data_IF_326201834768
#
_entry.id   IF_326201834768
#
_cell.length_a   1.000
_cell.length_b   1.000
_cell.length_c   1.000
_cell.angle_alpha   90.00
_cell.angle_beta   90.00
_cell.angle_gamma   90.00
#
_symmetry.space_group_name_H-M   'P 1'
#
loop_
_entity.id
_entity.type
_entity.pdbx_description
1 polymer ?
#
# COMPACT_ATOMS: atom_id res chain seq x y z
N UNK A 1 -4.93 -17.16 -11.02
CA UNK A 1 -5.83 -18.33 -11.69
C UNK A 1 -4.72 -18.61 -13.38
N UNK A 2 -4.71 -19.97 -13.43
CA UNK A 2 -4.26 -20.11 -14.95
C UNK A 2 -4.97 -19.68 -16.00
N UNK A 3 -5.89 -19.68 -16.08
CA UNK A 3 -6.81 -18.87 -17.34
C UNK A 3 -6.89 -17.72 -17.32
N UNK A 4 -7.22 -16.91 -16.43
CA UNK A 4 -7.27 -15.15 -16.51
C UNK A 4 -6.47 -14.82 -14.91
N UNK A 5 -5.88 -12.92 -15.60
CA UNK A 5 -5.58 -12.66 -14.36
C UNK A 5 -6.92 -11.59 -14.52
N UNK A 6 -6.91 -11.26 -13.36
CA UNK A 6 -7.75 -10.10 -12.83
C UNK A 6 -7.52 -9.36 -11.75
N UNK A 7 -7.82 -7.45 -12.39
CA UNK A 7 -7.52 -6.38 -11.14
C UNK A 7 -8.87 -6.11 -10.66
N UNK A 8 -8.73 -6.41 -9.54
CA UNK A 8 -10.14 -5.68 -8.47
C UNK A 8 -9.65 -4.35 -7.52
N UNK A 9 -10.78 -3.61 -7.76
CA UNK A 9 -10.90 -2.85 -6.31
C UNK A 9 -12.03 -2.85 -5.92
N UNK A 10 -11.86 -2.45 -4.70
CA UNK A 10 -13.25 -2.83 -3.16
C UNK A 10 -13.10 -1.58 -2.40
N UNK A 11 -14.54 -0.89 -2.01
CA UNK A 11 -14.55 -0.59 -1.45
C UNK A 11 -15.89 -0.84 -0.30
N UNK A 12 -15.57 -0.37 1.25
CA UNK A 12 -16.81 -0.43 2.00
C UNK A 12 -17.57 0.42 2.23
N UNK A 13 -19.12 0.72 1.55
CA UNK A 13 -19.83 1.63 1.69
C UNK A 13 -20.40 1.62 3.35
N UNK A 14 -20.94 2.86 3.59
CA UNK A 14 -21.75 3.67 4.63
C UNK A 14 -23.38 2.53 4.32
N UNK A 15 -23.69 2.58 5.13
CA UNK A 15 -25.65 1.90 5.11
C UNK A 15 -26.18 3.06 4.25
N UNK A 16 -26.71 3.00 3.00
CA UNK A 16 -27.75 3.34 2.57
C UNK A 16 -27.05 4.21 1.04
N UNK A 17 -25.43 3.64 1.03
CA UNK A 17 -24.54 4.54 0.38
C UNK A 17 -23.96 3.62 -0.92
N UNK A 18 -24.28 2.78 -1.13
CA UNK A 18 -23.80 2.05 -1.72
C UNK A 18 -23.60 2.52 -3.40
N UNK A 19 -24.49 3.20 -4.32
CA UNK A 19 -24.35 3.53 -5.27
C UNK A 19 -22.91 4.92 -5.14
N UNK A 20 -23.23 5.19 -4.18
CA UNK A 20 -22.72 6.80 -3.95
C UNK A 20 -20.94 5.98 -3.99
N UNK A 21 -20.82 4.60 -3.51
CA UNK A 21 -19.76 3.94 -3.08
C UNK A 21 -19.35 3.79 -4.21
N UNK A 22 -19.81 3.04 -4.79
CA UNK A 22 -19.83 2.76 -6.72
C UNK A 22 -19.42 3.81 -7.41
N UNK A 23 -19.93 4.57 -7.37
CA UNK A 23 -19.85 5.85 -8.14
C UNK A 23 -18.01 6.57 -8.14
N UNK A 24 -17.88 6.81 -6.57
CA UNK A 24 -16.76 6.95 -6.50
C UNK A 24 -15.72 6.08 -6.15
N UNK A 25 -15.67 4.98 -5.88
CA UNK A 25 -14.69 3.55 -6.58
C UNK A 25 -14.17 3.86 -8.49
N UNK A 26 -15.54 4.21 -9.07
CA UNK A 26 -15.19 3.93 -10.55
C UNK A 26 -14.69 5.18 -10.91
N UNK A 27 -14.99 6.13 -10.47
CA UNK A 27 -14.50 7.71 -10.48
C UNK A 27 -13.03 7.26 -10.65
N UNK A 28 -12.21 7.22 -8.88
CA UNK A 28 -11.28 6.84 -9.05
C UNK A 28 -10.23 6.03 -10.14
N UNK A 29 -11.34 4.90 -10.46
CA UNK A 29 -10.40 4.04 -11.08
C UNK A 29 -10.50 4.54 -12.74
N UNK A 30 -11.41 5.24 -13.17
CA UNK A 30 -11.15 6.28 -14.73
C UNK A 30 -10.40 7.21 -14.05
N UNK A 31 -10.19 7.99 -12.94
CA UNK A 31 -9.02 8.97 -13.01
C UNK A 31 -7.77 8.37 -12.91
N UNK A 32 -7.82 7.25 -12.89
CA UNK A 32 -6.27 6.50 -13.12
C UNK A 32 -6.28 6.09 -14.37
N UNK A 33 -6.82 5.75 -14.75
CA UNK A 33 -7.21 5.41 -16.69
C UNK A 33 -6.53 6.79 -17.56
N UNK A 34 -7.11 7.64 -16.96
CA UNK A 34 -7.28 8.89 -17.53
C UNK A 34 -5.64 10.18 -17.91
N UNK A 35 -5.51 10.09 -16.44
CA UNK A 35 -4.89 11.00 -15.75
C UNK A 35 -3.09 10.07 -15.45
N UNK A 36 -3.56 9.33 -14.89
CA UNK A 36 -2.30 7.93 -14.05
C UNK A 36 -2.47 8.50 -12.53
N UNK A 37 -1.44 7.95 -12.14
CA UNK A 37 -1.12 8.66 -11.01
C UNK A 37 0.22 9.50 -10.64
N UNK A 38 0.17 10.95 -9.39
CA UNK A 38 1.26 11.90 -9.65
C UNK A 38 2.99 11.12 -9.13
N UNK A 39 3.56 11.93 -9.59
CA UNK A 39 4.91 11.50 -9.34
C UNK A 39 5.21 11.28 -7.50
N UNK A 40 3.86 12.51 -6.95
CA UNK A 40 4.15 11.83 -5.12
C UNK A 40 3.50 10.87 -4.94
N UNK A 41 2.72 10.61 -5.26
CA UNK A 41 2.07 8.88 -4.90
C UNK A 41 3.17 8.00 -5.40
N UNK A 42 3.59 8.11 -6.47
CA UNK A 42 4.66 7.16 -6.96
C UNK A 42 6.07 6.91 -6.29
N UNK A 43 5.86 8.13 -5.19
CA UNK A 43 7.20 8.08 -4.39
C UNK A 43 7.02 7.40 -3.47
N UNK A 44 5.61 7.78 -3.01
CA UNK A 44 5.40 7.29 -1.42
C UNK A 44 4.90 6.39 -1.13
N UNK A 45 4.40 5.47 -2.42
CA UNK A 45 4.02 4.07 -2.80
C UNK A 45 5.23 3.62 -2.31
N UNK A 46 6.04 3.59 -3.17
CA UNK A 46 7.83 3.00 -3.55
C UNK A 46 8.83 3.29 -1.62
N UNK A 47 8.33 4.08 -1.39
CA UNK A 47 9.09 4.02 0.22
C UNK A 47 8.42 3.36 0.98
N UNK A 48 7.17 3.41 0.88
CA UNK A 48 6.11 2.44 1.67
C UNK A 48 6.36 1.12 1.66
N UNK A 49 6.87 0.79 0.26
CA UNK A 49 6.86 -0.74 -0.64
C UNK A 49 8.49 -1.40 0.56
N UNK A 50 9.32 -0.23 -0.25
CA UNK A 50 10.63 -0.55 0.85
C UNK A 50 10.91 -0.67 1.87
N UNK A 51 9.95 -0.09 2.63
CA UNK A 51 9.44 -0.29 4.25
C UNK A 51 9.08 -1.04 4.33
N UNK A 52 8.17 -1.83 4.28
CA UNK A 52 7.68 -2.91 4.45
C UNK A 52 8.71 -4.48 3.99
N UNK A 53 9.19 -4.09 2.78
CA UNK A 53 10.62 -4.95 2.32
C UNK A 53 11.25 -5.22 3.63
N UNK A 54 11.67 -4.64 4.31
CA UNK A 54 12.87 -4.04 5.01
C UNK A 54 12.17 -4.72 6.35
N UNK A 55 11.24 -4.42 7.10
CA UNK A 55 10.29 -5.29 7.64
C UNK A 55 10.64 -6.57 7.49
N UNK A 56 9.64 -7.14 6.57
CA UNK A 56 9.49 -8.53 6.15
C UNK A 56 11.03 -9.21 6.29
N UNK A 57 12.15 -9.35 5.91
CA UNK A 57 13.58 -8.60 6.03
C UNK A 57 13.89 -9.58 7.33
N UNK A 58 13.82 -8.11 8.34
CA UNK A 58 14.02 -7.89 9.43
C UNK A 58 13.55 -8.86 10.48
N UNK A 59 12.17 -9.15 10.04
CA UNK A 59 11.44 -10.08 10.78
C UNK A 59 11.31 -11.65 10.17
N UNK A 60 12.60 -12.14 9.21
CA UNK A 60 12.57 -13.39 8.61
C UNK A 60 12.31 -14.54 9.17
N UNK A 61 13.07 -14.41 10.84
CA UNK A 61 13.32 -15.66 11.70
C UNK A 61 12.16 -15.79 12.63
N UNK A 62 10.93 -15.04 12.17
CA UNK A 62 9.91 -14.74 13.14
C UNK A 62 8.40 -14.90 11.66
N UNK A 63 8.64 -16.07 10.62
CA UNK A 63 7.65 -16.41 9.92
C UNK A 63 7.21 -16.96 10.19
N UNK A 64 5.64 -17.64 10.29
CA UNK A 64 4.10 -18.48 10.67
C UNK A 64 4.68 -19.57 9.30
N UNK A 65 4.21 -21.07 9.97
CA UNK A 65 4.47 -21.92 9.16
C UNK A 65 3.05 -21.95 7.71
N UNK A 66 2.34 -21.45 8.45
CA UNK A 66 0.99 -21.49 7.56
C UNK A 66 1.57 -20.26 5.88
N UNK A 67 2.76 -19.05 6.10
CA UNK A 67 3.33 -18.77 5.38
C UNK A 67 3.93 -19.24 4.09
N UNK A 68 4.74 -20.11 5.06
CA UNK A 68 5.49 -21.14 3.95
C UNK A 68 4.98 -22.46 3.36
N UNK A 69 3.61 -22.76 3.99
CA UNK A 69 2.77 -23.45 3.13
C UNK A 69 2.13 -22.65 2.22
N UNK A 70 1.72 -21.24 2.13
CA UNK A 70 1.14 -20.64 0.80
C UNK A 70 2.10 -20.63 0.03
N UNK A 71 3.69 -20.42 -0.28
CA UNK A 71 4.39 -20.28 -0.44
C UNK A 71 4.99 -21.16 -1.68
N UNK A 72 4.78 -22.31 -0.81
CA UNK A 72 4.66 -24.16 -1.33
C UNK A 72 3.80 -24.14 -2.32
N UNK A 73 2.45 -23.96 -1.75
CA UNK A 73 1.36 -23.23 -2.48
C UNK A 73 1.31 -23.16 -4.53
N UNK A 74 1.95 -22.11 -4.03
CA UNK A 74 1.90 -20.82 -5.02
C UNK A 74 3.05 -21.12 -6.07
N UNK A 75 3.92 -21.70 -5.74
CA UNK A 75 5.63 -22.55 -5.98
C UNK A 75 4.67 -23.56 -7.41
N UNK A 76 3.96 -24.49 -6.74
CA UNK A 76 3.15 -25.51 -6.91
C UNK A 76 2.38 -25.20 -8.11
N UNK A 77 1.24 -24.48 -8.01
CA UNK A 77 0.35 -24.22 -8.53
C UNK A 77 0.62 -22.89 -9.94
N UNK A 78 1.67 -22.38 -9.93
CA UNK A 78 1.81 -20.88 -10.50
C UNK A 78 3.46 -21.01 -10.88
N UNK A 79 4.12 -21.82 -10.57
CA UNK A 79 5.12 -22.06 -11.42
C UNK A 79 6.01 -20.69 -10.20
N UNK A 80 5.85 -19.76 -8.99
CA UNK A 80 6.41 -19.06 -8.44
C UNK A 80 7.89 -19.02 -8.40
N UNK A 81 8.77 -18.42 -8.24
CA UNK A 81 10.15 -19.07 -7.51
C UNK A 81 10.18 -18.81 -6.01
N UNK A 82 10.74 -19.58 -5.57
CA UNK A 82 10.86 -19.63 -3.86
C UNK A 82 12.44 -19.36 -3.61
N UNK A 83 12.49 -18.09 -3.57
CA UNK A 83 14.20 -17.47 -3.51
C UNK A 83 14.43 -17.65 -1.60
N UNK A 84 15.02 -17.32 -1.24
CA UNK A 84 15.54 -16.87 0.32
C UNK A 84 15.01 -15.72 0.01
N UNK A 85 14.65 -15.87 1.86
CA UNK A 85 14.28 -14.15 2.47
C UNK A 85 15.61 -13.46 1.86
N UNK A 86 16.72 -13.56 1.81
CA UNK A 86 17.44 -12.70 1.77
C UNK A 86 17.72 -12.31 -0.01
N UNK A 87 17.70 -13.17 -0.79
CA UNK A 87 17.84 -13.03 -2.10
C UNK A 87 16.41 -11.93 -2.57
N UNK A 88 15.46 -12.22 -1.95
CA UNK A 88 14.07 -11.34 -2.23
C UNK A 88 14.24 -10.34 -1.87
N UNK A 89 15.04 -9.85 -0.79
CA UNK A 89 15.00 -8.79 -0.06
C UNK A 89 16.13 -7.93 -1.39
N UNK A 90 16.94 -8.53 -1.76
CA UNK A 90 18.11 -8.10 -2.12
C UNK A 90 17.38 -7.57 -3.74
N UNK A 91 16.35 -8.59 -4.47
CA UNK A 91 16.05 -8.66 -5.54
C UNK A 91 15.05 -7.62 -5.99
N UNK A 92 14.20 -7.51 -5.20
CA UNK A 92 13.12 -6.44 -5.33
C UNK A 92 13.19 -4.95 -4.85
N UNK A 93 14.69 -4.67 -3.68
CA UNK A 93 14.90 -3.65 -3.07
C UNK A 93 15.81 -2.99 -4.71
N UNK A 94 16.53 -4.01 -5.56
CA UNK A 94 16.85 -3.65 -6.33
C UNK A 94 16.14 -3.21 -8.03
N UNK A 95 14.87 -3.85 -8.19
CA UNK A 95 13.88 -3.75 -8.96
C UNK A 95 13.41 -2.72 -8.64
N UNK A 96 12.81 -2.39 -7.32
CA UNK A 96 12.06 -0.88 -6.94
C UNK A 96 12.96 0.29 -6.87
N UNK A 97 14.19 0.15 -7.10
CA UNK A 97 15.10 1.41 -7.00
C UNK A 97 15.79 1.31 -8.25
N UNK A 98 15.53 0.50 -8.96
CA UNK A 98 16.03 1.14 -10.51
C UNK A 98 15.25 2.52 -11.54
N UNK A 99 16.24 2.74 -12.03
CA UNK A 99 15.97 4.19 -12.86
C UNK A 99 14.98 3.88 -13.40
N UNK A 100 14.68 2.63 -14.37
CA UNK A 100 13.62 2.70 -15.03
C UNK A 100 12.37 2.55 -14.84
N UNK A 101 12.19 1.44 -13.45
CA UNK A 101 11.12 1.90 -12.81
C UNK A 101 10.40 3.33 -12.41
N UNK A 102 9.54 3.74 -13.01
CA UNK A 102 9.58 5.17 -12.69
C UNK A 102 7.91 5.59 -12.91
N UNK A 103 6.97 6.63 -12.02
CA UNK A 103 5.51 6.73 -12.96
C UNK A 103 5.17 6.65 -13.86
N UNK A 104 5.91 6.93 -15.01
CA UNK A 104 5.21 6.57 -16.37
C UNK A 104 4.70 5.02 -16.73
N UNK A 105 5.88 4.62 -16.65
CA UNK A 105 5.54 3.09 -16.18
C UNK A 105 4.69 2.69 -16.05
N UNK A 106 4.77 2.79 -14.39
CA UNK A 106 3.47 2.33 -13.86
C UNK A 106 1.89 2.78 -13.81
N UNK A 107 2.03 4.54 -14.96
CA UNK A 107 1.00 5.00 -15.39
C UNK A 107 0.21 3.89 -16.94
N UNK A 108 1.66 3.68 -17.24
CA UNK A 108 1.08 2.60 -19.05
C UNK A 108 0.48 1.15 -18.62
N UNK A 109 1.14 0.70 -17.17
CA UNK A 109 0.56 -0.30 -16.58
C UNK A 109 -0.70 -0.09 -15.91
N UNK A 110 -1.41 1.01 -15.44
CA UNK A 110 -2.52 0.93 -15.01
C UNK A 110 -3.50 0.94 -16.14
N UNK A 111 -2.97 1.54 -17.51
CA UNK A 111 -4.07 1.70 -18.04
C UNK A 111 -4.54 0.28 -19.16
N UNK A 112 -3.69 -0.36 -18.87
CA UNK A 112 -3.73 -1.87 -19.24
C UNK A 112 -4.83 -2.66 -18.17
N UNK A 113 -4.38 -2.42 -17.11
CA UNK A 113 -5.90 -3.28 -15.44
C UNK A 113 -7.01 -2.06 -16.00
N UNK A 114 -7.20 -0.68 -16.07
CA UNK A 114 -8.64 -0.45 -15.63
C UNK A 114 -9.20 -0.28 -17.28
N UNK A 115 -10.56 -0.79 -17.01
CA UNK A 115 -11.10 -0.57 -18.46
C UNK A 115 -11.93 0.37 -18.74
N UNK A 116 -11.72 1.18 -19.60
CA UNK A 116 -13.46 2.15 -19.98
C UNK A 116 -14.64 1.72 -20.89
N UNK A 117 -14.31 0.11 -20.91
CA UNK A 117 -15.73 -0.66 -21.72
C UNK A 117 -15.88 -1.35 -20.72
N UNK A 118 -17.43 -2.16 -21.30
CA UNK A 118 -18.25 -2.90 -20.41
C UNK A 118 -17.88 -4.44 -20.49
N UNK A 119 -16.79 -4.36 -21.80
CA UNK A 119 -15.63 -5.86 -22.05
C UNK A 119 -15.07 -6.23 -20.98
N UNK A 120 -15.29 -7.23 -20.34
CA UNK A 120 -14.45 -7.48 -18.79
C UNK A 120 -14.56 -6.57 -17.62
N UNK A 121 -15.90 -5.99 -17.72
CA UNK A 121 -15.97 -5.12 -15.96
C UNK A 121 -16.81 -6.00 -15.78
N UNK A 122 -16.55 -6.50 -13.85
CA UNK A 122 -17.67 -7.37 -13.75
C UNK A 122 -17.77 -6.24 -12.09
N UNK A 123 -19.14 -5.73 -11.49
CA UNK A 123 -19.60 -5.36 -10.48
C UNK A 123 -20.45 -5.84 -9.90
N UNK A 124 -19.86 -6.00 -8.63
CA UNK A 124 -20.33 -6.88 -7.53
C UNK A 124 -20.80 -5.67 -6.21
N UNK A 125 -21.86 -5.72 -6.13
CA UNK A 125 -22.08 -4.91 -4.55
C UNK A 125 -22.82 -6.45 -3.30
N UNK A 126 -21.81 -6.84 -2.34
CA UNK A 126 -22.23 -7.43 -1.29
C UNK A 126 -22.49 -7.26 -0.45
N UNK A 127 -23.65 -7.18 0.36
CA UNK A 127 -24.74 -6.68 1.81
C UNK A 127 -25.34 -8.03 2.11
N UNK A 128 -25.03 -7.38 3.71
CA UNK A 128 -26.00 -8.44 4.61
C UNK A 128 -27.47 -8.20 4.12
N UNK A 129 -28.36 -9.22 4.46
CA UNK A 129 -29.57 -9.05 3.88
C UNK A 129 -30.12 -8.84 5.28
N UNK A 130 -31.02 -6.95 5.41
CA UNK A 130 -31.60 -6.53 6.66
C UNK A 130 -33.64 -6.78 6.50
N UNK A 131 -34.14 -6.76 7.25
CA UNK A 131 -35.34 -6.64 7.29
C UNK A 131 -35.57 -4.97 6.47
N UNK A 132 -36.47 -4.69 5.36
CA UNK A 132 -36.57 -2.73 5.18
C UNK A 132 -35.68 -2.96 4.66
N UNK A 133 -34.60 -3.15 4.35
CA UNK A 133 -33.20 -2.42 3.09
C UNK A 133 -33.61 -2.71 2.07
N UNK A 134 -33.35 -1.27 0.72
CA UNK A 134 -33.98 -1.73 -0.23
C UNK A 134 -32.49 -1.82 -0.68
N UNK A 135 -31.63 -2.60 -1.32
CA UNK A 135 -30.34 -2.81 -2.31
C UNK A 135 -30.57 -2.22 -3.59
N UNK A 136 -29.54 -1.83 -4.26
CA UNK A 136 -29.25 -1.60 -5.69
C UNK A 136 -29.47 -2.52 -6.29
N UNK A 137 -30.36 -2.43 -7.43
CA UNK A 137 -30.57 -3.07 -8.64
C UNK A 137 -29.49 -2.94 -9.71
N UNK A 138 -29.76 -3.76 -10.55
CA UNK A 138 -28.51 -3.68 -11.96
C UNK A 138 -28.72 -2.92 -12.58
N UNK A 139 -29.62 -2.56 -13.02
CA UNK A 139 -30.17 -1.15 -13.78
C UNK A 139 -29.44 0.33 -12.67
N UNK A 140 -29.72 0.26 -11.96
CA UNK A 140 -29.36 1.28 -10.57
C UNK A 140 -27.85 1.37 -11.33
N UNK A 141 -27.11 0.11 -10.56
CA UNK A 141 -25.78 0.42 -10.90
C UNK A 141 -25.21 0.46 -12.28
N UNK A 142 -25.20 -0.19 -13.00
CA UNK A 142 -25.42 0.57 -14.78
C UNK A 142 -25.50 1.60 -14.96
N UNK A 143 -26.42 2.46 -14.59
CA UNK A 143 -26.59 3.68 -14.86
C UNK A 143 -25.87 4.43 -13.70
N UNK A 144 -25.30 4.14 -12.49
CA UNK A 144 -24.05 4.58 -11.95
C UNK A 144 -22.85 4.88 -12.92
N UNK A 145 -22.67 3.57 -13.45
CA UNK A 145 -21.47 3.61 -14.33
C UNK A 145 -21.57 4.64 -15.57
N UNK A 146 -22.33 4.50 -16.23
CA UNK A 146 -22.99 5.33 -17.57
C UNK A 146 -22.63 6.67 -16.93
N UNK A 147 -23.43 7.16 -15.58
CA UNK A 147 -23.31 8.76 -15.40
C UNK A 147 -21.44 9.07 -15.09
N UNK A 148 -21.34 8.44 -14.39
CA UNK A 148 -19.44 8.56 -14.28
C UNK A 148 -18.86 8.95 -15.70
N UNK A 149 -19.36 7.55 -16.58
CA UNK A 149 -18.44 7.57 -17.85
C UNK A 149 -18.50 9.75 -18.53
N UNK A 150 -19.59 9.91 -17.99
CA UNK A 150 -20.31 11.19 -18.56
C UNK A 150 -19.68 12.22 -17.72
N UNK A 151 -18.77 11.56 -16.57
CA UNK A 151 -18.28 13.35 -16.42
C UNK A 151 -16.92 13.17 -16.52
N UNK A 152 -17.09 15.14 -16.69
CA UNK A 152 -15.49 15.46 -16.88
C UNK A 152 -14.46 15.31 -15.52
N UNK A 153 -14.04 14.47 -15.66
CA UNK A 153 -13.03 13.62 -14.83
C UNK A 153 -11.86 14.60 -14.62
N UNK A 154 -11.01 15.22 -13.50
CA UNK A 154 -10.37 16.16 -13.67
C UNK A 154 -8.85 15.08 -12.93
N UNK A 155 -7.88 15.69 -13.62
CA UNK A 155 -6.41 14.93 -13.02
C UNK A 155 -6.31 15.53 -11.77
N UNK A 156 -5.65 14.19 -10.78
CA UNK A 156 -5.11 14.65 -9.21
C UNK A 156 -4.23 16.31 -8.90
N UNK A 157 -4.84 16.82 -8.18
CA UNK A 157 -3.63 17.77 -8.42
C UNK A 157 -2.91 17.54 -6.80
N UNK A 158 -1.10 17.56 -7.25
CA UNK A 158 -0.39 17.62 -5.84
C UNK A 158 -0.29 18.34 -5.60
N UNK A 159 -0.77 18.68 -4.15
CA UNK A 159 -0.91 19.69 -3.45
C UNK A 159 0.13 18.86 -1.40
N UNK A 160 1.37 18.23 -1.96
CA UNK A 160 2.25 17.58 -1.18
C UNK A 160 3.14 18.32 -0.86
N UNK A 161 3.17 18.86 0.64
CA UNK A 161 4.08 19.56 1.10
C UNK A 161 5.63 19.01 1.41
N UNK A 162 6.84 19.21 0.44
CA UNK A 162 7.81 18.56 0.77
C UNK A 162 8.22 19.28 1.98
N UNK A 163 8.42 19.89 2.76
CA UNK A 163 8.82 20.34 4.06
C UNK A 163 8.57 19.39 5.21
N UNK A 164 9.61 19.38 5.96
CA UNK A 164 10.48 18.63 6.74
C UNK A 164 9.07 18.36 7.99
N UNK A 165 8.84 17.65 8.79
CA UNK A 165 7.40 17.43 9.76
C UNK A 165 8.00 18.20 11.07
N UNK A 166 9.62 18.80 11.28
CA UNK A 166 9.96 18.94 12.33
C UNK A 166 10.83 20.19 11.53
N UNK A 167 11.09 21.55 11.72
CA UNK A 167 11.96 22.75 11.50
C UNK A 167 13.13 22.29 12.61
N UNK A 168 14.67 22.31 11.56
CA UNK A 168 15.56 21.62 11.51
C UNK A 168 16.03 22.29 13.20
N UNK A 169 15.59 23.66 13.25
CA UNK A 169 15.87 24.46 14.63
C UNK A 169 15.19 23.63 16.01
N UNK A 170 13.81 22.85 15.52
CA UNK A 170 12.69 22.23 16.69
C UNK A 170 13.44 20.98 16.90
N UNK A 171 14.65 20.61 15.99
CA UNK A 171 15.40 18.85 16.45
C UNK A 171 16.02 18.89 17.39
N UNK A 172 15.88 17.85 18.71
CA UNK A 172 16.51 18.03 20.03
C UNK A 172 18.32 17.65 19.43
N UNK A 173 18.86 18.57 20.19
CA UNK A 173 20.07 18.26 20.62
C UNK A 173 20.62 16.88 20.62
N UNK A 174 21.17 16.08 20.19
CA UNK A 174 21.89 14.15 20.37
C UNK A 174 22.57 15.06 21.99
N UNK A 175 22.29 14.14 23.28
CA UNK A 175 22.73 13.86 24.32
C UNK A 175 23.97 13.45 24.37
N UNK A 176 24.87 13.44 24.94
CA UNK A 176 26.16 13.28 25.46
C UNK A 176 26.43 12.18 26.31
N UNK A 177 27.13 11.26 26.32
CA UNK A 177 27.18 10.18 27.69
C UNK A 177 28.25 11.34 28.69
N UNK A 178 27.79 11.86 29.73
CA UNK A 178 28.30 12.18 30.76
C UNK A 178 28.99 11.44 32.30
N UNK A 179 28.27 10.16 32.39
CA UNK A 179 28.59 9.01 32.77
C UNK A 179 28.15 7.76 32.54
N UNK A 180 28.92 6.85 32.88
CA UNK A 180 28.59 5.71 32.49
C UNK A 180 29.12 4.58 33.98
N UNK A 181 28.28 3.85 34.45
CA UNK A 181 28.43 3.07 35.56
C UNK A 181 27.74 1.57 35.61
N UNK A 182 29.15 0.20 35.93
CA UNK A 182 28.63 -1.25 35.10
C UNK A 182 27.90 -1.86 36.47
N UNK A 183 26.99 -2.23 37.04
CA UNK A 183 26.34 -3.14 37.79
C UNK A 183 27.18 -4.80 37.46
N UNK A 184 27.96 -5.11 37.82
CA UNK A 184 28.56 -6.27 37.88
C UNK A 184 27.61 -7.26 38.51
N UNK A 185 27.00 -7.51 39.35
CA UNK A 185 26.12 -7.99 40.13
C UNK A 185 24.65 -8.29 39.38
N UNK A 186 24.49 -7.47 38.80
CA UNK A 186 23.09 -7.51 37.59
C UNK A 186 23.72 -7.56 36.54
N UNK A 187 24.36 -7.33 35.82
CA UNK A 187 24.91 -7.28 34.45
C UNK A 187 24.47 -6.30 33.47
N UNK A 188 23.85 -5.90 34.46
CA UNK A 188 23.42 -3.72 33.57
C UNK A 188 24.95 -2.62 33.35
N UNK A 189 25.00 -2.13 32.23
CA UNK A 189 25.48 -0.50 32.56
C UNK A 189 24.59 0.19 32.62
N UNK A 190 24.57 1.84 33.28
CA UNK A 190 23.97 2.42 33.03
C UNK A 190 24.44 3.94 33.26
N UNK A 191 24.18 4.53 31.78
CA UNK A 191 24.42 5.60 30.99
C UNK A 191 23.56 6.99 31.33
N UNK A 192 24.34 8.16 31.76
CA UNK A 192 23.53 9.14 32.24
C UNK A 192 23.90 9.74 31.21
N UNK A 193 23.09 10.51 30.61
CA UNK A 193 23.08 11.68 29.38
C UNK A 193 22.84 12.86 29.76
N UNK A 194 24.23 14.03 28.99
CA UNK A 194 24.09 15.40 29.32
C UNK A 194 22.40 16.18 29.81
N UNK A 195 21.74 15.65 28.74
CA UNK A 195 20.07 15.85 29.47
C UNK A 195 19.39 15.60 30.69
N UNK A 196 20.01 14.88 31.33
CA UNK A 196 19.82 14.10 32.59
C UNK A 196 19.09 12.68 32.49
N UNK A 197 18.61 12.40 31.01
CA UNK A 197 18.26 10.64 30.92
C UNK A 197 19.25 9.90 31.80
N UNK A 198 18.62 9.15 31.76
CA UNK A 198 18.92 7.48 32.95
C UNK A 198 18.88 6.52 31.48
N UNK A 199 20.09 6.10 31.10
CA UNK A 199 19.55 4.88 29.93
C UNK A 199 20.55 3.53 30.54
N UNK A 200 19.92 2.42 30.37
CA UNK A 200 20.40 0.93 31.47
C UNK A 200 20.16 -0.15 29.87
N UNK A 201 21.86 -0.38 29.88
CA UNK A 201 21.52 -1.36 28.48
C UNK A 201 22.45 -2.85 29.46
#
# INVERSE_FOLDING_TARGET
>A
SRTKDAFGMEANAKDGKDLETLAALYREAQRVHQHGFTATEFMRAKDEFLSQLESAYVNRNKIKNDQYGDELRDHYLANEPIPSKEDEYQIMKQLVEMPALNVNVINEFAKDLITDKDSNLVIQIFAQEKANKVYPTKAQMAQTIANVRGEQIKAYVDNVKQEPLLDEKALPKAGKIVSEKENKTLGYKELTLSNGARVIL
#
